data_IF_621566841972
#
_entry.id   IF_621566841972
#
_cell.length_a   1.000
_cell.length_b   1.000
_cell.length_c   1.000
_cell.angle_alpha   90.00
_cell.angle_beta   90.00
_cell.angle_gamma   90.00
#
_symmetry.space_group_name_H-M   'P 1'
#
loop_
_entity.id
_entity.type
_entity.pdbx_description
1 polymer ?
#
# COMPACT_ATOMS: atom_id res chain seq x y z
N UNK A 1 13.15 -4.92 -9.33
CA UNK A 1 12.27 -4.75 -10.41
C UNK A 1 11.11 -3.97 -9.38
N UNK A 2 10.94 -2.74 -9.89
CA UNK A 2 9.82 -2.16 -9.62
C UNK A 2 8.20 -2.40 -9.28
N UNK A 3 7.73 -2.43 -8.99
CA UNK A 3 6.39 -2.97 -8.89
C UNK A 3 5.41 -1.53 -8.53
N UNK A 4 5.28 -0.72 -9.31
CA UNK A 4 4.29 0.68 -9.09
C UNK A 4 2.99 0.22 -9.06
N UNK A 5 2.10 -0.10 -7.90
CA UNK A 5 1.01 0.29 -8.12
C UNK A 5 0.34 1.34 -8.21
N UNK A 6 -0.45 1.89 -9.51
CA UNK A 6 -1.23 2.68 -9.09
C UNK A 6 -2.54 2.74 -9.51
N UNK A 7 -2.98 3.48 -8.28
CA UNK A 7 -4.23 3.81 -7.83
C UNK A 7 -5.76 4.05 -8.69
N UNK A 8 -6.93 3.40 -8.29
CA UNK A 8 -7.44 4.08 -9.55
C UNK A 8 -8.42 5.12 -8.79
N UNK A 9 -8.69 6.28 -9.20
CA UNK A 9 -9.71 7.09 -9.25
C UNK A 9 -11.04 7.01 -9.99
N UNK A 10 -12.46 7.52 -9.49
CA UNK A 10 -13.51 7.47 -10.26
C UNK A 10 -13.43 9.25 -10.88
N UNK A 11 -14.51 9.30 -11.64
CA UNK A 11 -15.07 9.60 -12.33
C UNK A 11 -16.64 9.69 -12.31
N UNK A 12 -16.60 10.68 -11.34
CA UNK A 12 -18.26 11.11 -10.39
C UNK A 12 -19.10 11.38 -11.54
N UNK A 13 -18.88 12.09 -13.03
CA UNK A 13 -20.35 12.53 -13.42
C UNK A 13 -20.39 10.86 -14.42
N UNK A 14 -19.72 10.35 -14.93
CA UNK A 14 -19.90 8.81 -15.55
C UNK A 14 -19.99 8.13 -15.10
N UNK A 15 -19.97 8.10 -13.65
CA UNK A 15 -20.37 6.99 -12.44
C UNK A 15 -22.27 6.85 -12.31
N UNK A 16 -22.34 5.65 -12.62
CA UNK A 16 -23.55 5.34 -12.83
C UNK A 16 -24.53 4.52 -11.13
N UNK A 17 -23.11 4.63 -10.28
CA UNK A 17 -23.46 4.40 -8.69
C UNK A 17 -24.41 3.09 -8.23
N UNK A 18 -24.20 2.14 -9.36
CA UNK A 18 -24.91 0.59 -9.28
C UNK A 18 -23.39 -0.21 -8.24
N UNK A 19 -22.86 0.44 -7.56
CA UNK A 19 -22.12 -0.21 -6.48
C UNK A 19 -21.47 -1.75 -6.60
N UNK A 20 -21.36 -1.82 -7.54
CA UNK A 20 -20.68 -3.04 -8.11
C UNK A 20 -18.88 -3.11 -7.67
N UNK A 21 -18.49 -2.29 -7.48
CA UNK A 21 -16.70 -1.32 -7.65
C UNK A 21 -16.40 -1.82 -6.02
N UNK A 22 -17.87 -1.39 -5.12
CA UNK A 22 -17.90 -1.43 -3.45
C UNK A 22 -18.27 -2.59 -3.24
N UNK A 23 -19.06 -3.56 -3.68
CA UNK A 23 -18.47 -5.58 -2.94
C UNK A 23 -17.39 -5.83 -3.97
N UNK A 24 -16.85 -5.19 -4.61
CA UNK A 24 -15.79 -6.09 -5.14
C UNK A 24 -13.93 -5.49 -4.43
N UNK A 25 -14.23 -4.64 -3.72
CA UNK A 25 -12.69 -3.93 -2.94
C UNK A 25 -13.38 -3.03 -1.38
N UNK A 26 -12.61 -3.62 -0.53
CA UNK A 26 -13.02 -3.02 0.90
C UNK A 26 -12.32 -1.88 0.75
N UNK A 27 -11.80 -1.20 -0.40
CA UNK A 27 -10.94 0.39 -0.59
C UNK A 27 -11.84 0.73 -1.10
N UNK A 28 -12.63 0.61 -1.36
CA UNK A 28 -14.26 1.45 -1.75
C UNK A 28 -15.45 1.60 -1.29
N UNK A 29 -16.19 2.26 -0.62
CA UNK A 29 -17.28 2.76 0.30
C UNK A 29 -18.12 3.62 -0.78
N UNK A 30 -19.53 3.42 -0.21
CA UNK A 30 -20.38 4.01 -1.22
C UNK A 30 -21.06 5.48 0.83
N UNK A 31 -20.93 6.25 -0.15
CA UNK A 31 -21.39 7.43 0.78
C UNK A 31 -22.76 7.84 0.34
N UNK A 32 -24.10 7.21 1.71
CA UNK A 32 -25.07 7.52 1.22
C UNK A 32 -26.19 8.59 1.23
N UNK A 33 -25.23 9.79 1.83
CA UNK A 33 -25.29 11.17 1.93
C UNK A 33 -25.64 11.82 0.91
N UNK A 34 -24.13 11.87 0.68
CA UNK A 34 -24.20 11.80 -1.02
C UNK A 34 -24.62 11.77 -1.80
N UNK A 35 -24.92 10.15 -1.90
CA UNK A 35 -24.80 9.41 -3.02
C UNK A 35 -23.39 9.61 -4.29
N UNK A 36 -22.58 9.17 -3.42
CA UNK A 36 -21.33 9.34 -4.03
C UNK A 36 -20.38 7.71 -3.64
N UNK A 37 -19.43 7.49 -4.62
CA UNK A 37 -18.61 6.40 -4.60
C UNK A 37 -17.08 7.16 -3.96
N UNK A 38 -16.81 6.52 -3.10
CA UNK A 38 -15.10 6.80 -2.18
C UNK A 38 -14.25 5.85 -2.98
N UNK A 39 -13.00 6.09 -3.14
CA UNK A 39 -11.54 5.27 -3.20
C UNK A 39 -10.85 6.01 -2.15
N UNK A 40 -10.31 5.23 -1.45
CA UNK A 40 -9.12 5.25 -0.24
C UNK A 40 -8.22 5.12 -1.45
N UNK A 41 -7.19 5.96 -1.95
CA UNK A 41 -6.00 5.97 -2.52
C UNK A 41 -5.00 4.88 -2.06
N UNK A 42 -4.49 5.61 -0.08
CA UNK A 42 -3.62 4.53 0.75
C UNK A 42 -4.39 3.33 0.85
N UNK A 43 -5.28 3.15 0.79
CA UNK A 43 -5.37 1.28 0.86
C UNK A 43 -5.22 0.65 -0.65
N UNK A 44 -5.97 1.20 -1.57
CA UNK A 44 -5.88 1.17 -3.17
C UNK A 44 -4.75 0.68 -3.34
N UNK A 45 -4.91 -1.14 -3.88
CA UNK A 45 -3.75 -1.78 -4.78
C UNK A 45 -3.13 -1.93 -6.00
N UNK A 46 -4.17 -0.69 -6.55
CA UNK A 46 -4.22 -1.19 -8.38
C UNK A 46 -4.19 -2.15 -8.71
N UNK A 47 -5.11 -3.41 -8.20
CA UNK A 47 -5.11 -4.60 -8.96
C UNK A 47 -5.97 -4.50 -10.16
N UNK A 48 -7.18 -3.53 -10.07
CA UNK A 48 -7.19 -2.94 -11.39
C UNK A 48 -9.07 -3.48 -11.59
N UNK A 49 -9.19 -4.92 -11.04
CA UNK A 49 -10.80 -5.47 -10.78
C UNK A 49 -11.89 -4.38 -11.03
N UNK A 50 -11.77 -3.41 -9.97
CA UNK A 50 -13.02 -2.64 -10.12
C UNK A 50 -13.28 -1.61 -11.04
N UNK A 51 -11.92 -1.60 -11.97
CA UNK A 51 -11.97 -0.96 -13.38
C UNK A 51 -12.42 -1.94 -14.31
N UNK A 52 -11.96 -2.85 -14.17
CA UNK A 52 -12.69 -4.06 -15.55
C UNK A 52 -14.10 -4.41 -15.50
N UNK A 53 -14.84 -4.50 -13.85
CA UNK A 53 -16.09 -4.45 -13.90
C UNK A 53 -16.80 -3.40 -13.76
N UNK A 54 -16.57 -2.08 -14.22
CA UNK A 54 -17.43 -0.68 -14.19
C UNK A 54 -18.04 -0.91 -15.31
N UNK A 55 -19.03 -1.38 -15.29
CA UNK A 55 -20.02 -1.29 -16.73
C UNK A 55 -20.44 0.06 -17.47
N UNK A 56 -19.61 1.24 -16.26
CA UNK A 56 -20.16 2.99 -17.32
C UNK A 56 -18.71 3.66 -17.30
N UNK A 57 -17.60 2.76 -17.33
CA UNK A 57 -16.16 3.05 -17.77
C UNK A 57 -15.97 4.13 -16.76
N UNK A 58 -16.32 4.30 -15.33
CA UNK A 58 -16.23 5.44 -14.47
C UNK A 58 -15.12 5.61 -13.93
N UNK A 59 -14.54 4.43 -14.12
CA UNK A 59 -12.87 3.89 -13.49
C UNK A 59 -11.71 3.79 -13.82
N UNK A 60 -10.52 4.12 -13.70
CA UNK A 60 -9.61 4.09 -13.93
C UNK A 60 -8.12 4.66 -13.25
N UNK A 61 -7.27 4.33 -14.00
CA UNK A 61 -5.52 4.03 -13.41
C UNK A 61 -5.35 5.40 -13.13
N UNK A 62 -4.82 6.05 -12.57
CA UNK A 62 -4.38 7.54 -12.11
C UNK A 62 -2.54 7.65 -12.83
N UNK A 63 -2.32 7.56 -14.16
CA UNK A 63 -0.84 7.46 -14.78
C UNK A 63 -0.47 8.76 -14.53
N UNK A 64 -1.48 9.65 -14.47
CA UNK A 64 -0.55 11.39 -14.67
C UNK A 64 -0.15 11.96 -13.11
N UNK A 65 0.05 11.20 -12.33
CA UNK A 65 0.10 12.09 -11.03
C UNK A 65 1.80 11.50 -10.80
N UNK A 66 2.95 11.74 -11.76
CA UNK A 66 4.44 11.79 -11.45
C UNK A 66 4.37 13.00 -10.66
N UNK A 67 4.63 12.93 -9.23
CA UNK A 67 5.45 13.89 -8.84
C UNK A 67 6.49 14.49 -9.50
N UNK A 68 6.91 15.52 -10.65
CA UNK A 68 7.78 15.69 -11.01
C UNK A 68 8.35 16.87 -9.42
N UNK A 69 9.16 16.47 -9.37
CA UNK A 69 9.87 17.02 -8.07
C UNK A 69 10.97 17.83 -8.65
N UNK A 70 10.37 19.30 -9.49
CA UNK A 70 11.37 20.07 -9.71
C UNK A 70 12.21 20.60 -8.45
N UNK A 71 13.01 19.84 -8.75
CA UNK A 71 14.65 19.51 -7.88
C UNK A 71 15.31 18.69 -7.74
N UNK A 72 16.43 18.82 -8.19
CA UNK A 72 17.62 17.83 -7.53
C UNK A 72 17.71 17.43 -6.21
N UNK A 73 17.04 17.30 -5.70
CA UNK A 73 17.51 16.57 -4.11
C UNK A 73 17.74 14.79 -4.24
N UNK A 74 18.46 14.30 -3.47
CA UNK A 74 19.28 12.85 -3.47
C UNK A 74 17.59 12.61 -2.58
N UNK A 75 17.47 11.93 -3.06
CA UNK A 75 16.06 10.84 -2.62
C UNK A 75 16.77 9.74 -1.47
N UNK A 76 16.84 10.06 -0.65
CA UNK A 76 17.32 8.67 -0.15
C UNK A 76 15.91 7.74 0.35
N UNK A 77 16.54 6.49 0.17
CA UNK A 77 15.78 4.92 0.14
C UNK A 77 14.50 5.34 1.02
N UNK A 78 13.06 5.35 0.42
CA UNK A 78 11.76 5.80 1.48
C UNK A 78 11.58 7.51 1.91
N UNK A 79 12.21 8.16 1.15
CA UNK A 79 11.46 9.73 1.04
C UNK A 79 9.74 9.69 0.95
N UNK A 80 8.90 9.52 1.45
CA UNK A 80 7.65 9.05 0.73
C UNK A 80 7.73 10.67 0.85
N UNK A 81 6.50 10.88 -0.16
CA UNK A 81 6.11 12.18 -0.21
C UNK A 81 4.65 12.65 -1.07
N UNK A 82 4.17 10.94 -1.63
CA UNK A 82 2.85 11.17 -1.65
C UNK A 82 2.12 9.49 -2.06
N UNK A 83 3.30 8.56 -2.03
CA UNK A 83 3.77 7.66 -2.65
C UNK A 83 3.78 6.66 -3.23
N UNK A 84 3.25 6.13 -4.20
CA UNK A 84 3.27 4.65 -4.69
C UNK A 84 4.83 3.58 -4.88
N UNK A 85 5.06 3.03 -3.56
CA UNK A 85 6.02 2.07 -3.77
C UNK A 85 5.51 0.86 -2.87
N UNK A 86 5.83 0.06 -3.39
CA UNK A 86 5.24 -1.67 -2.67
C UNK A 86 6.47 -1.80 -1.76
N UNK A 87 7.47 -1.61 -2.17
CA UNK A 87 8.42 -1.89 -0.97
C UNK A 87 10.21 -1.60 -1.33
N UNK A 88 11.06 -0.93 -1.05
CA UNK A 88 12.51 -0.83 -1.93
C UNK A 88 13.23 -1.86 -1.07
N UNK A 89 13.88 -3.01 -2.30
CA UNK A 89 14.79 -4.08 -1.82
C UNK A 89 16.07 -4.00 -2.64
N UNK A 90 16.94 -3.80 -1.98
CA UNK A 90 18.54 -4.16 -2.00
C UNK A 90 19.09 -5.75 -1.38
N UNK A 91 20.17 -5.82 -1.58
CA UNK A 91 21.03 -7.31 -1.79
C UNK A 91 20.58 -7.69 -0.03
N UNK A 92 20.75 -6.77 0.67
CA UNK A 92 20.91 -7.02 2.15
C UNK A 92 19.43 -6.42 2.80
N UNK A 93 18.58 -5.89 2.46
CA UNK A 93 17.40 -5.82 3.45
C UNK A 93 16.42 -5.06 2.23
N UNK A 94 15.34 -5.34 2.85
CA UNK A 94 13.81 -4.60 2.59
C UNK A 94 13.61 -3.97 3.11
N UNK A 95 12.91 -2.94 2.95
CA UNK A 95 12.04 -2.37 3.54
C UNK A 95 10.82 -1.69 2.96
N UNK A 96 10.01 -2.13 3.82
CA UNK A 96 7.79 -1.81 3.77
C UNK A 96 7.67 -0.69 4.56
N UNK A 97 6.60 -0.30 4.05
CA UNK A 97 6.00 0.82 4.55
C UNK A 97 4.87 0.09 6.07
N UNK A 98 4.83 0.49 7.02
CA UNK A 98 3.65 -0.18 7.90
C UNK A 98 2.18 -0.23 7.55
N UNK A 99 2.04 0.69 6.60
CA UNK A 99 0.31 0.52 5.74
C UNK A 99 0.64 -1.06 4.50
N UNK A 100 2.01 -0.84 3.91
CA UNK A 100 2.11 -1.46 2.52
C UNK A 100 2.81 -3.03 2.99
N UNK A 101 2.83 -3.53 4.31
CA UNK A 101 3.46 -4.87 4.58
C UNK A 101 3.12 -5.36 3.64
N UNK A 102 3.99 -6.73 2.87
CA UNK A 102 3.27 -7.54 2.24
C UNK A 102 4.44 -8.91 2.95
N UNK A 103 3.70 -9.70 3.87
CA UNK A 103 4.09 -10.43 4.58
C UNK A 103 5.10 -11.97 3.96
N UNK A 104 4.05 -12.29 2.55
CA UNK A 104 4.54 -12.88 2.31
C UNK A 104 6.12 -12.71 1.17
N UNK A 105 5.82 -11.57 0.87
CA UNK A 105 7.31 -11.30 0.41
C UNK A 105 8.78 -10.66 1.36
N UNK A 106 8.10 -10.70 2.65
CA UNK A 106 9.05 -10.24 3.61
C UNK A 106 9.49 -11.72 4.29
N UNK A 107 8.93 -12.41 4.78
CA UNK A 107 8.91 -13.51 5.26
C UNK A 107 10.08 -14.37 4.00
N UNK A 108 9.54 -14.18 2.20
CA UNK A 108 10.63 -15.03 1.23
C UNK A 108 11.78 -14.24 1.64
N UNK A 109 12.20 -12.82 1.85
CA UNK A 109 13.03 -11.86 2.35
C UNK A 109 13.95 -12.27 3.18
N UNK A 110 13.67 -12.91 4.58
CA UNK A 110 14.14 -13.52 5.73
C UNK A 110 14.82 -14.74 5.41
N UNK A 111 14.20 -15.42 4.53
CA UNK A 111 14.41 -16.77 4.43
C UNK A 111 15.98 -16.68 3.08
N UNK A 112 15.81 -15.82 2.46
CA UNK A 112 17.10 -15.27 1.68
C UNK A 112 18.60 -14.72 2.39
N UNK A 113 17.93 -14.70 3.73
CA UNK A 113 18.68 -14.17 4.60
C UNK A 113 18.99 -12.33 4.74
N UNK A 114 18.24 -11.77 4.05
CA UNK A 114 18.02 -10.24 4.05
C UNK A 114 17.43 -9.85 5.11
N UNK A 115 17.37 -8.26 5.86
CA UNK A 115 17.01 -7.70 6.93
C UNK A 115 15.79 -7.20 6.53
N UNK A 116 14.24 -7.17 7.17
CA UNK A 116 13.07 -6.70 7.13
C UNK A 116 13.37 -5.56 7.56
N UNK A 117 12.65 -4.45 6.98
CA UNK A 117 12.70 -3.17 8.06
C UNK A 117 11.17 -2.81 7.85
N UNK A 118 10.17 -2.22 8.34
CA UNK A 118 9.10 -1.93 8.66
C UNK A 118 9.48 0.08 8.75
N UNK A 119 8.61 0.32 8.26
CA UNK A 119 9.21 1.97 8.67
C UNK A 119 7.48 2.76 8.44
N UNK A 120 7.18 3.24 9.79
CA UNK A 120 6.03 4.11 10.11
C UNK A 120 5.60 4.98 8.89
N UNK A 121 3.91 5.25 9.02
CA UNK A 121 3.60 6.01 7.78
C UNK A 121 3.48 7.82 8.45
N UNK A 122 4.18 8.21 7.54
CA UNK A 122 4.56 9.76 7.64
C UNK A 122 2.94 10.98 7.42
N UNK A 123 1.81 10.11 6.80
CA UNK A 123 0.33 10.68 6.88
C UNK A 123 -0.50 10.63 8.27
N UNK A 124 -0.14 10.11 8.86
CA UNK A 124 -0.98 9.91 10.32
C UNK A 124 0.07 10.97 11.44
N UNK A 125 -1.06 11.62 12.03
CA UNK A 125 -0.47 12.16 12.94
C UNK A 125 -0.41 11.23 14.04
N UNK A 126 0.18 11.22 15.32
CA UNK A 126 1.00 10.42 15.96
C UNK A 126 -0.87 10.01 16.97
N UNK A 127 -1.76 10.36 16.83
CA UNK A 127 -2.78 9.73 17.57
C UNK A 127 -3.43 8.20 17.58
N UNK A 128 -3.15 7.73 16.60
CA UNK A 128 -3.98 6.44 16.43
C UNK A 128 -3.23 5.25 15.80
N UNK A 129 -2.05 5.11 16.30
CA UNK A 129 -1.33 3.49 16.20
C UNK A 129 -0.66 3.15 16.83
N UNK A 130 -1.15 2.16 17.83
CA UNK A 130 -0.05 1.63 18.94
C UNK A 130 1.05 0.82 17.49
N UNK A 131 2.14 1.17 17.24
CA UNK A 131 2.84 0.73 17.00
C UNK A 131 2.76 -0.80 17.43
N UNK A 132 2.23 -1.76 17.14
CA UNK A 132 2.06 -3.10 17.01
C UNK A 132 1.07 -3.31 16.44
N UNK A 133 1.86 -3.51 14.90
CA UNK A 133 1.54 -4.05 13.59
C UNK A 133 0.83 -5.20 13.32
N UNK A 134 -0.07 -5.64 13.78
CA UNK A 134 -0.46 -7.03 13.83
C UNK A 134 -0.06 -8.23 12.75
N UNK A 135 0.43 -7.45 11.74
CA UNK A 135 1.25 -8.00 10.93
C UNK A 135 2.65 -8.76 11.22
N UNK A 136 3.17 -7.61 11.57
CA UNK A 136 4.79 -7.93 11.93
C UNK A 136 4.53 -8.51 13.24
N UNK A 137 3.77 -9.09 14.68
CA UNK A 137 3.70 -9.73 15.65
C UNK A 137 3.59 -11.16 15.32
N UNK A 138 2.30 -11.07 14.21
CA UNK A 138 2.18 -12.25 13.53
C UNK A 138 3.24 -12.85 12.53
N UNK A 139 3.98 -12.39 11.71
CA UNK A 139 5.22 -12.73 11.42
C UNK A 139 6.32 -13.18 12.39
N UNK A 140 6.78 -12.55 13.54
CA UNK A 140 7.45 -12.64 14.53
C UNK A 140 6.92 -14.56 15.28
N UNK A 141 5.77 -14.18 15.56
CA UNK A 141 5.40 -16.15 16.18
C UNK A 141 5.48 -16.79 14.43
N UNK A 142 5.31 -16.64 13.53
CA UNK A 142 5.48 -17.17 12.49
C UNK A 142 6.91 -17.32 12.36
N UNK A 143 8.21 -16.69 12.71
CA UNK A 143 9.72 -17.31 12.37
C UNK A 143 9.92 -17.96 13.50
N UNK A 144 9.23 -17.34 14.97
CA UNK A 144 9.33 -18.56 16.06
C UNK A 144 8.85 -19.83 15.30
N UNK A 145 8.31 -20.20 15.15
CA UNK A 145 7.00 -21.16 14.59
C UNK A 145 8.40 -22.12 13.74
N UNK A 146 8.91 -21.72 12.91
CA UNK A 146 9.68 -22.14 11.67
C UNK A 146 11.69 -22.56 12.26
N UNK A 147 11.50 -21.89 13.85
CA UNK A 147 12.90 -21.94 14.40
C UNK A 147 13.96 -21.08 13.93
N UNK A 148 13.65 -20.13 12.92
CA UNK A 148 13.91 -19.16 11.96
C UNK A 148 14.58 -17.77 13.06
N UNK A 149 15.75 -17.39 12.95
CA UNK A 149 16.35 -15.94 13.37
C UNK A 149 15.19 -14.86 13.07
N UNK A 150 14.98 -13.89 13.68
CA UNK A 150 14.40 -13.08 13.81
C UNK A 150 14.56 -11.43 13.02
N UNK A 151 14.66 -11.78 11.88
CA UNK A 151 15.80 -10.16 11.23
C UNK A 151 14.61 -9.14 11.06
N UNK A 152 13.55 -8.78 11.47
CA UNK A 152 12.35 -8.17 11.10
C UNK A 152 12.49 -6.56 12.02
N UNK A 153 13.21 -5.32 11.70
CA UNK A 153 12.84 -4.41 12.74
C UNK A 153 11.43 -3.45 12.23
N UNK A 154 11.51 -2.70 13.37
CA UNK A 154 10.66 -1.75 12.80
C UNK A 154 11.05 -0.22 13.41
N UNK A 155 11.36 0.49 12.37
CA UNK A 155 11.87 2.26 12.43
C UNK A 155 10.67 2.92 12.34
N UNK A 156 10.82 4.20 13.29
CA UNK A 156 9.68 5.32 13.60
C UNK A 156 9.93 6.22 12.68
#
# INVERSE_FOLDING_TARGET
MLFKQIPVEIDNDACSKCRICVSLCECISYDEENNLIFINAISCKGCGICVSSCPSNALQHIFDRVFVLSESKEIKPFDCVNCGYEFFEDKEKIIFCSRRLDMGKAIESVFKGKRVVVKDCLLVEKTTTKIDNEKTKKMKEILELFGIEDKIKVEK
#
